data_IF_403918121966
#
_entry.id   IF_403918121966
#
_cell.length_a   1.000
_cell.length_b   1.000
_cell.length_c   1.000
_cell.angle_alpha   90.00
_cell.angle_beta   90.00
_cell.angle_gamma   90.00
#
_symmetry.space_group_name_H-M   'P 1'
#
loop_
_entity.id
_entity.type
_entity.pdbx_description
1 polymer ?
#
# COMPACT_ATOMS: atom_id res chain seq x y z
N UNK A 1 21.31 -3.23 11.32
CA UNK A 1 21.31 -2.78 12.53
C UNK A 1 20.92 -1.51 12.55
N UNK A 2 21.31 -0.38 11.82
CA UNK A 2 21.24 1.12 12.03
C UNK A 2 19.76 1.51 11.32
N UNK A 3 19.45 1.31 10.05
CA UNK A 3 18.28 0.97 9.27
C UNK A 3 16.84 1.31 10.00
N UNK A 4 16.96 -0.07 11.07
CA UNK A 4 15.38 -0.07 12.00
C UNK A 4 15.30 1.30 13.08
N UNK A 5 16.59 1.47 13.78
CA UNK A 5 16.90 2.45 14.70
C UNK A 5 16.54 3.96 13.93
N UNK A 6 17.28 4.11 12.42
CA UNK A 6 16.57 5.23 11.70
C UNK A 6 15.57 5.32 11.43
N UNK A 7 14.84 4.40 11.19
CA UNK A 7 13.62 4.45 10.94
C UNK A 7 12.53 4.62 12.23
N UNK A 8 12.82 4.52 13.43
CA UNK A 8 12.37 4.14 14.50
C UNK A 8 12.14 5.97 14.98
N UNK A 9 13.34 6.84 14.69
CA UNK A 9 14.24 7.70 15.05
C UNK A 9 12.69 8.75 14.15
N UNK A 10 12.56 8.38 12.86
CA UNK A 10 11.73 9.11 11.90
C UNK A 10 10.37 8.59 11.63
N UNK A 11 9.86 7.73 12.96
CA UNK A 11 8.38 7.34 12.94
C UNK A 11 7.07 8.10 12.78
N UNK A 12 7.20 9.17 13.02
CA UNK A 12 5.98 10.49 12.93
C UNK A 12 6.22 10.83 11.26
N UNK A 13 7.23 10.79 10.77
CA UNK A 13 7.87 11.85 9.47
C UNK A 13 7.15 10.34 8.36
N UNK A 14 7.31 9.07 8.53
CA UNK A 14 7.25 8.09 7.81
C UNK A 14 5.93 8.07 8.10
N UNK A 15 5.26 7.96 9.38
CA UNK A 15 3.73 8.07 9.12
C UNK A 15 2.92 8.83 8.70
N UNK A 16 3.04 9.92 8.56
CA UNK A 16 2.51 11.26 7.88
C UNK A 16 2.58 10.92 6.48
N UNK A 17 3.92 10.36 5.78
CA UNK A 17 4.36 10.21 4.51
C UNK A 17 3.05 9.02 3.72
N UNK A 18 2.47 7.75 4.60
CA UNK A 18 1.77 6.92 4.42
C UNK A 18 0.90 7.14 4.37
N UNK A 19 -0.11 8.02 5.80
CA UNK A 19 -1.26 8.60 6.21
C UNK A 19 -1.66 9.36 4.62
N UNK A 20 -0.50 10.61 4.11
CA UNK A 20 -1.07 11.30 3.24
C UNK A 20 -1.28 10.87 1.66
N UNK A 21 -0.65 9.74 1.27
CA UNK A 21 -0.75 8.82 0.20
C UNK A 21 -1.31 8.04 0.40
N UNK A 22 -2.06 7.47 1.58
CA UNK A 22 -3.64 6.69 1.81
C UNK A 22 -4.50 7.23 1.38
N UNK A 23 -4.71 8.52 2.22
CA UNK A 23 -5.81 9.54 1.76
C UNK A 23 -6.08 10.17 0.61
N UNK A 24 -4.95 10.23 -0.25
CA UNK A 24 -4.81 10.43 -1.78
C UNK A 24 -5.64 9.39 -2.83
N UNK A 25 -5.18 8.40 -2.38
CA UNK A 25 -5.50 6.81 -3.14
C UNK A 25 -6.98 6.85 -2.44
N UNK A 26 -7.48 6.77 -1.76
CA UNK A 26 -8.74 6.77 -1.30
C UNK A 26 -9.71 7.53 -1.83
N UNK A 27 -8.97 9.33 -2.18
CA UNK A 27 -10.26 10.21 -2.95
C UNK A 27 -10.15 9.72 -4.31
N UNK A 28 -9.38 8.97 -4.71
CA UNK A 28 -9.44 8.49 -5.95
C UNK A 28 -9.69 7.19 -6.21
N UNK A 29 -10.47 5.98 -5.35
CA UNK A 29 -10.70 4.53 -5.66
C UNK A 29 -11.82 4.70 -6.20
N UNK A 30 -12.77 5.93 -6.38
CA UNK A 30 -14.32 6.14 -7.71
C UNK A 30 -13.44 5.60 -9.05
N UNK A 31 -12.04 6.08 -9.04
CA UNK A 31 -11.20 5.86 -10.62
C UNK A 31 -10.54 4.30 -10.89
N UNK A 32 -10.46 3.83 -9.62
CA UNK A 32 -9.90 2.51 -9.85
C UNK A 32 -10.97 1.33 -10.19
N UNK A 33 -10.53 0.44 -10.80
CA UNK A 33 -11.42 -0.96 -11.08
C UNK A 33 -11.89 -1.56 -9.57
N UNK A 34 -13.00 -2.25 -9.98
CA UNK A 34 -13.40 -2.77 -8.59
C UNK A 34 -12.87 -3.99 -7.94
N UNK A 35 -12.68 -4.78 -8.93
CA UNK A 35 -11.57 -6.00 -9.27
C UNK A 35 -10.64 -5.80 -9.93
N UNK A 36 -9.11 -6.62 -9.69
CA UNK A 36 -7.74 -6.62 -10.56
C UNK A 36 -8.22 -7.76 -10.74
N UNK A 37 -8.47 -7.72 -12.39
CA UNK A 37 -8.18 -9.21 -12.85
C UNK A 37 -6.60 -9.89 -13.21
N UNK A 38 -5.84 -8.88 -13.30
CA UNK A 38 -4.38 -9.00 -13.68
C UNK A 38 -3.74 -10.36 -11.99
N UNK A 39 -3.55 -11.24 -12.50
CA UNK A 39 -2.72 -11.98 -11.17
C UNK A 39 -1.40 -11.61 -10.80
N UNK A 40 -0.90 -11.05 -10.19
CA UNK A 40 0.56 -10.73 -9.88
C UNK A 40 1.59 -12.30 -9.95
N UNK A 41 2.26 -12.12 -11.17
CA UNK A 41 3.27 -13.57 -11.61
C UNK A 41 4.37 -13.29 -10.21
N UNK A 42 4.63 -14.54 -9.51
CA UNK A 42 5.51 -14.51 -8.16
C UNK A 42 6.70 -13.73 -8.68
N UNK A 43 7.57 -13.52 -7.69
CA UNK A 43 8.38 -12.36 -8.44
C UNK A 43 9.52 -13.76 -8.17
N UNK A 44 10.41 -13.97 -9.35
CA UNK A 44 11.41 -14.98 -9.19
C UNK A 44 12.69 -14.56 -8.79
N UNK A 45 12.47 -13.50 -8.13
CA UNK A 45 14.23 -12.98 -7.08
C UNK A 45 13.90 -13.41 -5.73
N UNK A 46 15.15 -13.86 -5.30
CA UNK A 46 15.05 -14.67 -3.40
C UNK A 46 15.00 -13.43 -2.81
N UNK A 47 14.56 -13.17 -1.36
CA UNK A 47 14.45 -12.58 -0.36
C UNK A 47 15.80 -11.76 -0.20
N UNK A 48 15.89 -10.78 -0.39
CA UNK A 48 17.00 -9.79 -0.35
C UNK A 48 17.94 -10.04 1.47
N UNK A 49 19.26 -10.69 1.84
CA UNK A 49 19.86 -10.93 3.41
C UNK A 49 19.61 -9.37 3.98
N UNK A 50 19.38 -7.97 3.30
CA UNK A 50 19.58 -7.06 4.07
C UNK A 50 18.00 -6.43 3.41
N UNK A 51 17.33 -5.28 4.85
CA UNK A 51 16.31 -4.76 4.86
C UNK A 51 16.57 -3.52 4.08
N UNK A 52 15.88 -2.68 3.31
CA UNK A 52 15.83 -1.53 2.40
C UNK A 52 15.47 -0.32 3.13
N UNK A 53 14.96 -0.44 4.34
CA UNK A 53 14.32 0.72 5.43
C UNK A 53 13.13 0.82 4.88
N UNK A 54 12.04 1.49 5.84
CA UNK A 54 10.66 2.05 5.51
C UNK A 54 10.38 2.84 4.48
N UNK A 55 11.38 3.34 3.92
CA UNK A 55 10.91 5.13 2.85
C UNK A 55 11.04 4.57 1.13
N UNK A 56 12.86 3.57 1.33
CA UNK A 56 12.72 2.54 0.19
C UNK A 56 11.55 1.79 0.12
N UNK A 57 11.05 0.90 1.09
CA UNK A 57 10.06 0.09 0.93
C UNK A 57 9.13 0.41 0.57
N UNK A 58 8.20 1.45 1.04
CA UNK A 58 7.13 2.18 0.64
C UNK A 58 7.14 2.61 -1.15
N UNK A 59 8.43 3.37 -1.21
CA UNK A 59 8.85 3.61 -2.95
C UNK A 59 8.41 2.56 -3.66
N UNK A 60 9.37 1.26 -3.29
CA UNK A 60 9.43 0.31 -3.93
C UNK A 60 7.30 -0.31 -4.07
N UNK A 61 6.88 -0.20 -3.15
CA UNK A 61 5.88 -0.88 -2.99
C UNK A 61 4.78 0.26 -3.88
N UNK A 62 4.75 1.45 -3.76
CA UNK A 62 4.44 2.30 -5.07
C UNK A 62 4.29 2.19 -6.27
N UNK A 63 6.14 1.67 -6.46
CA UNK A 63 6.44 1.47 -7.97
C UNK A 63 5.88 0.26 -8.68
N UNK A 64 5.57 -0.96 -7.48
CA UNK A 64 5.33 -2.08 -7.85
C UNK A 64 4.17 -2.88 -7.51
N UNK A 65 3.72 -2.07 -6.54
CA UNK A 65 2.36 -3.06 -5.71
C UNK A 65 1.03 -1.97 -6.07
N UNK A 66 1.37 -0.41 -5.55
CA UNK A 66 0.43 0.33 -5.42
C UNK A 66 -0.54 0.18 -7.24
N UNK A 67 -0.06 0.04 -8.09
CA UNK A 67 -0.46 0.29 -9.71
C UNK A 67 -1.50 -1.22 -9.64
N UNK A 68 -1.69 -1.89 -8.64
CA UNK A 68 -2.56 -3.14 -9.08
C UNK A 68 -3.80 -3.37 -8.21
N UNK A 69 -3.63 -2.32 -6.97
CA UNK A 69 -5.03 -2.34 -5.84
C UNK A 69 -5.93 -1.71 -6.79
N UNK A 70 -6.59 -2.55 -6.52
CA UNK A 70 -8.16 -2.48 -6.80
C UNK A 70 -9.03 -1.70 -5.95
N UNK A 71 -9.95 -0.77 -6.74
CA UNK A 71 -10.79 -0.07 -6.06
C UNK A 71 -12.33 -0.96 -5.36
N UNK A 72 -11.86 -2.15 -4.63
CA UNK A 72 -13.09 -3.16 -3.82
C UNK A 72 -13.18 -2.50 -2.69
N UNK A 73 -12.27 -1.44 -1.93
CA UNK A 73 -12.59 -0.55 -0.57
C UNK A 73 -13.78 0.12 -0.86
N UNK A 74 -13.82 0.53 -2.08
CA UNK A 74 -15.24 1.62 -2.21
C UNK A 74 -16.40 1.11 -2.16
N UNK A 75 -17.47 2.39 -2.38
CA UNK A 75 -18.79 1.62 -2.81
C UNK A 75 -19.64 0.36 -3.78
N UNK A 76 -18.60 0.77 -4.98
CA UNK A 76 -18.93 -0.06 -5.88
C UNK A 76 -19.11 -1.61 -5.95
N UNK A 77 -18.26 -2.30 -4.84
CA UNK A 77 -17.61 -3.85 -4.74
C UNK A 77 -18.95 -4.62 -3.86
N UNK A 78 -20.10 -4.88 -4.85
CA UNK A 78 -21.05 -5.70 -3.98
C UNK A 78 -20.67 -7.18 -4.54
N UNK A 79 -19.50 -7.99 -3.99
CA UNK A 79 -19.02 -9.11 -3.81
C UNK A 79 -19.08 -9.34 -2.21
N UNK A 80 -18.46 -10.35 -1.98
CA UNK A 80 -18.58 -10.85 -0.43
C UNK A 80 -17.95 -9.88 0.51
N UNK A 81 -18.45 -9.84 1.52
CA UNK A 81 -18.21 -8.71 2.71
C UNK A 81 -17.11 -9.35 3.46
N UNK A 82 -16.04 -8.59 2.56
CA UNK A 82 -14.61 -8.13 3.39
C UNK A 82 -14.06 -6.81 3.26
N UNK A 83 -15.01 -5.64 2.68
CA UNK A 83 -13.78 -4.66 2.58
C UNK A 83 -15.88 -3.71 2.35
N UNK A 84 -16.06 -3.05 3.55
CA UNK A 84 -16.48 -1.21 3.64
C UNK A 84 -15.65 -0.77 5.04
N UNK A 85 -15.07 -0.37 5.27
CA UNK A 85 -14.22 0.43 5.94
C UNK A 85 -14.77 1.90 5.96
N UNK A 86 -15.87 2.41 7.04
CA UNK A 86 -15.83 3.81 7.31
C UNK A 86 -14.93 4.70 7.26
N UNK A 87 -14.14 5.90 6.38
CA UNK A 87 -12.87 6.58 6.75
C UNK A 87 -12.66 6.69 8.06
N UNK A 88 -13.93 6.25 9.59
CA UNK A 88 -13.69 6.83 10.70
C UNK A 88 -13.01 5.83 11.21
N UNK A 89 -13.11 4.79 11.37
CA UNK A 89 -12.23 3.22 11.59
C UNK A 89 -10.49 4.03 11.64
#
# INVERSE_FOLDING_TARGET
MTLMVDDLDRIEHLSTLIAEWSASFLKQVDQQSVAATNHPRPLDEPLAADGLGAEETFAEFKKHLAPGLSGSVGPRYLGFVTGGVTPAA
#
